data_IF_512230396887
#
_entry.id   IF_512230396887
#
_cell.length_a   1.000
_cell.length_b   1.000
_cell.length_c   1.000
_cell.angle_alpha   90.00
_cell.angle_beta   90.00
_cell.angle_gamma   90.00
#
_symmetry.space_group_name_H-M   'P 1'
#
loop_
_entity.id
_entity.type
_entity.pdbx_description
1 polymer ?
#
# COMPACT_ATOMS: atom_id res chain seq x y z
N UNK A 1 10.71 -0.32 17.38
CA UNK A 1 9.65 0.49 17.51
C UNK A 1 9.57 1.94 17.35
N UNK A 2 8.99 2.53 16.41
CA UNK A 2 9.06 3.76 16.03
C UNK A 2 8.43 4.83 16.99
N UNK A 3 8.72 5.56 17.46
CA UNK A 3 8.46 6.71 18.43
C UNK A 3 7.69 7.84 18.30
N UNK A 4 6.84 8.29 18.78
CA UNK A 4 5.88 8.91 18.98
C UNK A 4 5.97 9.99 17.72
N UNK A 5 6.76 10.95 17.84
CA UNK A 5 6.87 11.96 17.16
C UNK A 5 7.15 11.56 15.83
N UNK A 6 8.13 10.32 15.29
CA UNK A 6 8.44 10.12 14.42
C UNK A 6 7.43 9.28 13.48
N UNK A 7 6.40 8.91 14.24
CA UNK A 7 5.26 8.54 13.86
C UNK A 7 4.09 9.48 13.09
N UNK A 8 4.26 10.16 13.53
CA UNK A 8 3.42 11.50 13.38
C UNK A 8 4.19 12.39 12.12
N UNK A 9 5.44 12.52 12.18
CA UNK A 9 6.09 12.78 10.83
C UNK A 9 6.13 11.82 10.13
N UNK A 10 6.29 10.49 9.83
CA UNK A 10 5.80 9.78 8.91
C UNK A 10 3.99 10.02 8.40
N UNK A 11 3.20 10.35 8.84
CA UNK A 11 1.78 10.34 8.71
C UNK A 11 1.38 11.44 8.31
N UNK A 12 2.71 12.60 8.36
CA UNK A 12 2.00 14.05 7.92
C UNK A 12 2.69 13.72 6.37
N UNK A 13 2.06 13.04 5.28
CA UNK A 13 2.40 13.11 4.25
C UNK A 13 1.29 12.16 3.71
N UNK A 14 0.37 12.81 2.74
CA UNK A 14 -0.88 12.57 1.91
C UNK A 14 -0.61 11.26 1.16
N UNK A 15 0.51 11.03 0.56
CA UNK A 15 0.23 9.85 -0.12
C UNK A 15 0.88 8.31 0.37
N UNK A 16 1.35 8.64 1.84
CA UNK A 16 1.63 7.68 2.78
C UNK A 16 0.57 7.23 3.64
N UNK A 17 -0.21 8.11 3.56
CA UNK A 17 -1.85 8.11 4.72
C UNK A 17 -3.01 7.47 3.24
N UNK A 18 -2.48 7.64 2.51
CA UNK A 18 -3.32 6.87 0.91
C UNK A 18 -2.90 5.73 0.80
N UNK A 19 -1.92 5.05 1.06
CA UNK A 19 -1.31 4.06 1.00
C UNK A 19 -1.64 3.04 1.91
N UNK A 20 -1.59 3.54 2.93
CA UNK A 20 -2.09 3.01 4.80
C UNK A 20 -3.57 2.63 4.47
N UNK A 21 -4.45 3.55 4.28
CA UNK A 21 -5.62 3.35 4.04
C UNK A 21 -6.07 2.26 3.43
N UNK A 22 -5.32 1.99 2.13
CA UNK A 22 -5.76 1.28 0.82
C UNK A 22 -5.68 -0.36 2.12
N UNK A 23 -3.96 -0.19 2.25
CA UNK A 23 -4.09 -1.21 3.29
C UNK A 23 -4.91 -1.97 3.87
N UNK A 24 -5.77 -0.69 4.82
CA UNK A 24 -6.50 -1.47 5.48
C UNK A 24 -7.67 -2.17 5.39
N UNK A 25 -7.50 -2.46 4.23
CA UNK A 25 -8.66 -3.06 3.09
C UNK A 25 -7.84 -4.65 2.61
N UNK A 26 -6.81 -4.72 3.22
CA UNK A 26 -6.10 -6.15 2.71
C UNK A 26 -5.21 -5.86 1.80
N UNK A 27 -4.01 -7.05 1.75
CA UNK A 27 -2.92 -7.20 1.14
C UNK A 27 -2.98 -6.37 -0.03
N UNK A 28 -2.08 -5.50 -1.02
CA UNK A 28 -1.91 -4.87 -2.01
C UNK A 28 -0.72 -5.39 -2.95
N UNK A 29 -0.37 -5.91 -3.78
CA UNK A 29 0.45 -5.79 -4.68
C UNK A 29 1.12 -4.09 -4.96
N UNK A 30 2.09 -4.07 -4.79
CA UNK A 30 2.55 -2.77 -5.00
C UNK A 30 2.40 -2.22 -6.14
N UNK A 31 2.24 -2.81 -7.32
CA UNK A 31 1.74 -2.63 -8.99
C UNK A 31 0.45 -1.72 -8.60
N UNK A 32 -0.77 -2.75 -7.73
CA UNK A 32 -2.11 -2.10 -7.82
C UNK A 32 -1.62 -0.63 -6.89
N UNK A 33 -1.31 -0.74 -6.29
CA UNK A 33 -0.73 0.55 -5.13
C UNK A 33 -0.55 1.56 -6.20
N UNK A 34 0.47 1.09 -7.12
CA UNK A 34 1.02 2.53 -7.74
C UNK A 34 -0.27 3.32 -9.06
N UNK A 35 -0.80 1.97 -9.34
CA UNK A 35 -2.29 1.99 -10.02
C UNK A 35 -3.46 3.33 -9.92
N UNK A 36 -3.57 2.92 -8.21
CA UNK A 36 -4.44 4.12 -7.49
C UNK A 36 -4.02 4.68 -7.21
N UNK A 37 -2.93 4.79 -6.50
CA UNK A 37 -1.95 6.36 -6.38
C UNK A 37 -1.78 7.27 -7.63
N UNK A 38 -1.89 6.60 -8.29
CA UNK A 38 -0.88 7.58 -9.86
C UNK A 38 0.63 7.86 -9.87
N UNK A 39 1.01 7.04 -8.63
CA UNK A 39 2.52 7.81 -8.40
C UNK A 39 3.63 6.82 -9.46
N UNK A 40 5.02 7.40 -9.91
CA UNK A 40 5.95 6.49 -10.11
C UNK A 40 6.61 5.37 -9.05
N UNK A 41 7.00 4.49 -9.72
CA UNK A 41 7.41 3.51 -9.09
C UNK A 41 8.34 3.58 -8.23
N UNK A 42 9.42 5.00 -8.20
CA UNK A 42 10.48 5.16 -7.35
C UNK A 42 9.60 6.29 -5.91
N UNK A 43 8.40 6.67 -6.54
CA UNK A 43 8.19 7.16 -5.43
C UNK A 43 7.26 6.57 -4.82
N UNK A 44 6.69 5.32 -4.81
CA UNK A 44 5.96 4.38 -4.48
C UNK A 44 6.51 3.61 -3.50
N UNK A 45 7.65 3.02 -3.92
CA UNK A 45 8.87 2.14 -3.17
C UNK A 45 9.02 3.20 -2.35
N UNK A 46 9.43 4.02 -2.23
CA UNK A 46 9.97 5.04 -1.24
C UNK A 46 9.74 5.31 -0.21
N UNK A 47 8.12 5.87 -0.44
CA UNK A 47 7.25 5.87 0.65
C UNK A 47 6.79 4.53 1.16
N UNK A 48 7.15 3.38 0.22
CA UNK A 48 6.55 2.20 1.05
C UNK A 48 7.78 1.59 1.95
N UNK A 49 9.05 1.78 1.32
CA UNK A 49 10.30 1.07 2.21
C UNK A 49 10.51 2.25 3.66
N UNK A 50 9.49 3.52 3.69
CA UNK A 50 9.48 4.37 4.86
C UNK A 50 8.43 3.58 5.79
N UNK A 51 7.71 3.15 5.33
CA UNK A 51 6.20 2.51 5.89
C UNK A 51 7.20 1.28 6.39
N UNK A 52 7.73 0.25 6.40
CA UNK A 52 8.04 -0.92 6.41
C UNK A 52 9.29 -0.36 7.32
N UNK A 53 10.28 0.40 7.10
CA UNK A 53 11.45 0.85 8.21
C UNK A 53 10.72 0.90 9.10
N UNK A 54 9.46 1.82 9.26
CA UNK A 54 8.63 2.49 10.77
C UNK A 54 8.30 1.23 11.35
N UNK A 55 7.70 -0.16 10.37
CA UNK A 55 7.44 -1.33 11.40
C UNK A 55 5.68 -0.77 10.94
N UNK A 56 5.10 -0.07 10.04
CA UNK A 56 3.75 0.14 9.88
C UNK A 56 3.36 -0.98 8.92
N UNK A 57 4.45 -1.39 8.01
CA UNK A 57 3.84 -2.49 6.91
C UNK A 57 4.51 -3.33 6.91
N UNK A 58 4.08 -4.70 6.66
CA UNK A 58 5.08 -5.76 5.60
C UNK A 58 4.77 -5.86 4.19
N UNK A 59 5.87 -6.61 3.81
CA UNK A 59 6.56 -7.30 2.57
C UNK A 59 6.32 -8.33 2.79
N UNK A 60 5.77 -9.09 1.10
CA UNK A 60 5.82 -10.28 1.24
C UNK A 60 6.06 -10.65 -0.33
N UNK A 61 7.17 -11.18 -0.91
CA UNK A 61 7.57 -11.59 -2.34
C UNK A 61 6.75 -12.78 -2.79
N UNK A 62 6.14 -12.77 -4.07
CA UNK A 62 5.50 -13.97 -4.42
C UNK A 62 6.03 -14.04 -6.07
N UNK A 63 6.78 -14.96 -6.47
CA UNK A 63 7.43 -14.92 -7.20
C UNK A 63 7.79 -12.97 -7.85
N UNK A 64 7.33 -12.67 -8.99
CA UNK A 64 8.13 -11.19 -9.39
C UNK A 64 7.26 -10.36 -8.77
N UNK A 65 6.16 -10.46 -7.91
CA UNK A 65 5.73 -9.49 -7.53
C UNK A 65 5.63 -9.56 -5.74
N UNK A 66 5.54 -8.39 -5.74
CA UNK A 66 5.71 -8.13 -3.91
C UNK A 66 4.15 -7.24 -3.55
N UNK A 67 4.09 -7.52 -2.26
CA UNK A 67 2.84 -7.48 -1.81
C UNK A 67 3.33 -6.93 -0.27
N UNK A 68 2.08 -5.94 0.05
CA UNK A 68 2.30 -5.15 1.08
C UNK A 68 1.16 -5.39 1.65
N UNK A 69 1.07 -5.70 3.25
CA UNK A 69 0.09 -5.12 3.73
C UNK A 69 0.64 -4.82 5.21
N UNK A 70 -0.61 -4.38 6.25
CA UNK A 70 -0.52 -3.65 7.39
C UNK A 70 0.49 -4.25 8.34
N UNK A 71 1.46 -4.34 9.43
CA UNK A 71 1.65 -4.71 10.22
C UNK A 71 0.59 -4.53 11.56
N UNK A 72 1.10 -5.37 12.66
CA UNK A 72 0.15 -5.52 13.35
C UNK A 72 0.77 -4.42 14.41
N UNK A 73 -0.03 -4.24 14.91
CA UNK A 73 0.23 -2.47 16.10
C UNK A 73 0.35 -3.24 16.88
N UNK A 74 2.01 -2.25 17.39
CA UNK A 74 2.95 -2.66 18.79
C UNK A 74 2.53 -2.09 19.45
N UNK A 75 1.32 -1.11 19.82
CA UNK A 75 1.61 -0.06 20.72
C UNK A 75 -0.43 0.57 20.42
N UNK A 76 -0.07 1.25 21.76
CA UNK A 76 -1.98 1.89 22.00
C UNK A 76 -1.79 2.80 20.83
N UNK A 77 -0.71 3.37 20.43
CA UNK A 77 -0.79 4.64 19.35
C UNK A 77 -1.10 4.18 18.20
N UNK A 78 -0.29 2.67 17.66
CA UNK A 78 -0.61 2.52 16.33
C UNK A 78 -1.63 1.46 16.46
N UNK A 79 -2.13 1.26 17.42
CA UNK A 79 -3.77 0.83 17.31
C UNK A 79 -4.77 1.70 16.77
N UNK A 80 -4.29 2.77 17.77
CA UNK A 80 -5.82 3.79 17.15
C UNK A 80 -5.85 4.75 15.78
N UNK A 81 -4.56 4.71 15.50
CA UNK A 81 -4.07 5.36 14.30
C UNK A 81 -4.50 4.26 13.17
N UNK A 82 -4.38 2.98 13.33
CA UNK A 82 -5.01 1.70 12.08
C UNK A 82 -6.25 1.41 12.51
N UNK A 83 -7.09 2.00 13.67
CA UNK A 83 -8.70 1.99 13.90
C UNK A 83 -8.87 3.49 13.18
N UNK A 84 -8.15 4.32 12.86
CA UNK A 84 -8.88 5.66 12.58
C UNK A 84 -8.54 6.17 10.83
N UNK A 85 -7.26 4.78 10.42
CA UNK A 85 -6.94 4.65 9.21
C UNK A 85 -8.50 4.14 8.17
N UNK A 86 -8.93 3.08 9.02
CA UNK A 86 -9.90 2.19 8.64
C UNK A 86 -11.19 3.31 8.64
N UNK A 87 -11.63 4.19 8.70
CA UNK A 87 -12.69 5.30 8.48
C UNK A 87 -12.73 6.06 7.90
N UNK A 88 -11.07 6.33 7.63
CA UNK A 88 -10.84 7.52 7.14
C UNK A 88 -10.82 8.88 5.96
N UNK A 89 -11.70 7.63 5.53
CA UNK A 89 -12.02 7.65 3.86
C UNK A 89 -13.17 9.14 3.55
N UNK A 90 -14.13 9.69 5.21
CA UNK A 90 -14.08 10.64 4.94
C UNK A 90 -14.05 11.95 5.43
N UNK A 91 -12.36 11.73 5.48
CA UNK A 91 -11.68 13.05 5.88
C UNK A 91 -11.04 13.43 5.15
N UNK A 92 -10.39 12.81 4.33
CA UNK A 92 -9.59 12.18 2.94
C UNK A 92 -10.34 13.10 1.58
N UNK A 93 -10.56 13.26 0.65
CA UNK A 93 -11.24 13.71 0.03
C UNK A 93 -10.93 12.46 -1.35
N UNK A 94 -9.47 12.54 -1.13
CA UNK A 94 -8.75 11.43 -2.07
C UNK A 94 -9.12 9.93 -1.97
N UNK A 95 -8.93 9.43 -0.40
CA UNK A 95 -9.11 8.12 -0.04
C UNK A 95 -10.07 7.51 -0.17
N UNK A 96 -11.30 8.41 -0.59
CA UNK A 96 -12.67 7.60 -1.08
C UNK A 96 -12.27 7.39 -2.61
N UNK A 97 -11.74 8.30 -3.29
CA UNK A 97 -11.68 7.78 -4.81
C UNK A 97 -10.77 6.70 -4.99
N UNK A 98 -9.99 6.79 -4.11
CA UNK A 98 -8.87 5.60 -3.75
C UNK A 98 -9.45 4.37 -3.51
N UNK A 99 -10.33 4.20 -2.62
CA UNK A 99 -11.03 3.10 -2.35
C UNK A 99 -12.04 2.54 -3.29
N UNK A 100 -12.52 3.42 -3.88
CA UNK A 100 -13.56 3.41 -5.12
C UNK A 100 -12.73 2.17 -6.06
N UNK A 101 -11.29 2.80 -6.37
CA UNK A 101 -10.61 2.38 -7.37
C UNK A 101 -10.25 0.85 -7.08
N UNK A 102 -10.05 0.48 -5.91
CA UNK A 102 -9.45 -0.61 -4.97
C UNK A 102 -10.96 -1.44 -5.77
N UNK A 103 -11.76 -1.41 -4.83
CA UNK A 103 -13.08 -2.09 -5.27
C UNK A 103 -13.21 -2.41 -6.67
N UNK A 104 -13.19 -1.46 -7.70
CA UNK A 104 -13.16 -1.86 -8.98
C UNK A 104 -12.23 -2.72 -9.48
N UNK A 105 -10.66 -2.78 -9.03
CA UNK A 105 -10.15 -3.85 -9.24
C UNK A 105 -10.27 -4.74 -8.87
N UNK A 106 -10.70 -5.21 -7.51
CA UNK A 106 -11.39 -5.92 -7.15
C UNK A 106 -12.59 -6.95 -7.27
N UNK A 107 -13.55 -6.35 -7.93
CA UNK A 107 -14.52 -7.13 -8.41
C UNK A 107 -14.56 -6.95 -10.25
N UNK A 108 -13.25 -6.50 -10.85
CA UNK A 108 -13.02 -6.98 -12.07
C UNK A 108 -12.17 -7.66 -12.27
N UNK A 109 -11.47 -8.14 -10.98
CA UNK A 109 -10.24 -9.11 -10.96
C UNK A 109 -9.29 -8.49 -12.14
N UNK A 110 -8.70 -7.35 -11.64
CA UNK A 110 -8.09 -6.63 -13.17
C UNK A 110 -6.42 -6.12 -12.30
N UNK A 111 -6.53 -6.96 -11.46
CA UNK A 111 -5.70 -6.60 -10.54
C UNK A 111 -4.02 -7.15 -11.32
N UNK A 112 -3.08 -6.26 -11.25
CA UNK A 112 -2.30 -6.52 -11.79
C UNK A 112 -1.11 -7.81 -11.18
N UNK A 113 -1.51 -8.29 -10.24
CA UNK A 113 -0.99 -9.18 -9.72
C UNK A 113 -1.71 -10.53 -9.60
N UNK A 114 -2.12 -10.30 -10.43
CA UNK A 114 -3.64 -11.77 -10.37
C UNK A 114 -3.67 -12.17 -12.20
N UNK A 115 -2.51 -11.56 -12.69
CA UNK A 115 -2.33 -11.91 -14.26
C UNK A 115 -2.37 -13.79 -14.36
N UNK A 116 -2.64 -14.53 -14.58
CA UNK A 116 -2.67 -15.83 -14.80
C UNK A 116 -1.26 -16.49 -15.49
N UNK A 117 -0.89 -17.12 -15.45
CA UNK A 117 0.52 -17.24 -15.41
C UNK A 117 1.07 -17.26 -17.20
N UNK A 118 0.80 -16.51 -17.68
CA UNK A 118 1.25 -17.02 -19.21
C UNK A 118 1.91 -16.33 -19.75
N UNK A 119 2.60 -16.25 -20.78
CA UNK A 119 3.40 -15.43 -21.96
C UNK A 119 2.84 -14.08 -21.72
N UNK A 120 2.18 -13.56 -21.28
CA UNK A 120 1.48 -11.78 -21.93
C UNK A 120 2.17 -11.47 -20.13
N UNK A 121 2.36 -12.02 -19.35
CA UNK A 121 2.72 -11.61 -18.01
C UNK A 121 4.28 -11.36 -18.52
N UNK A 122 4.98 -11.95 -18.63
CA UNK A 122 6.30 -12.05 -19.01
C UNK A 122 6.95 -10.11 -19.66
N UNK A 123 5.69 -10.22 -20.29
CA UNK A 123 5.80 -8.80 -21.45
C UNK A 123 5.63 -7.72 -20.68
N UNK A 124 4.90 -7.76 -19.88
CA UNK A 124 4.24 -6.37 -18.89
C UNK A 124 4.52 -6.71 -17.13
N UNK A 125 6.03 -7.82 -17.05
CA UNK A 125 6.40 -7.80 -15.61
C UNK A 125 7.05 -6.38 -15.39
N UNK A 126 6.62 -6.27 -13.75
CA UNK A 126 6.85 -5.35 -13.34
C UNK A 126 7.74 -5.77 -11.72
N UNK A 127 8.80 -5.77 -11.87
CA UNK A 127 10.16 -6.02 -10.99
C UNK A 127 10.23 -5.20 -9.89
N UNK A 128 9.44 -5.22 -8.72
CA UNK A 128 9.87 -4.22 -7.36
C UNK A 128 11.12 -4.33 -7.04
N UNK A 129 11.92 -5.59 -6.90
CA UNK A 129 12.96 -6.23 -6.16
C UNK A 129 14.16 -5.96 -6.95
N UNK A 130 14.25 -5.51 -8.09
CA UNK A 130 15.16 -4.83 -8.72
C UNK A 130 15.51 -3.47 -9.20
N UNK A 131 14.42 -3.45 -8.78
CA UNK A 131 14.20 -1.85 -8.99
C UNK A 131 14.47 -0.87 -7.96
N UNK A 132 13.96 -1.47 -6.80
CA UNK A 132 14.36 -0.63 -5.37
C UNK A 132 15.20 -0.65 -4.51
#
# INVERSE_FOLDING_TARGET
MIETVDMFRLLADETRLRILILLTRGELCVCDIMSIIGATQSKTSRHLAYLRGAGLVHDRREGLWIHYSLAKPTGLLQQRVFEWLRHAENELPQAADDLRALREIRTSGKTCARVPSSEDDKSRTYDPATKS
#
